data_IF_708128686911
#
_entry.id   IF_708128686911
#
_cell.length_a   1.000
_cell.length_b   1.000
_cell.length_c   1.000
_cell.angle_alpha   90.00
_cell.angle_beta   90.00
_cell.angle_gamma   90.00
#
_symmetry.space_group_name_H-M   'P 1'
#
loop_
_entity.id
_entity.type
_entity.pdbx_description
1 polymer ?
#
# COMPACT_ATOMS: atom_id res chain seq x y z
N UNK A 1 -7.09 68.01 40.33
CA UNK A 1 -7.41 67.43 39.44
C UNK A 1 -5.92 66.56 38.77
N UNK A 2 -5.46 66.04 38.83
CA UNK A 2 -4.71 64.77 38.39
C UNK A 2 -4.64 64.48 36.60
N UNK A 3 -3.98 64.32 36.05
CA UNK A 3 -4.55 64.40 34.73
C UNK A 3 -4.50 63.20 34.50
N UNK A 4 -6.18 62.47 34.05
CA UNK A 4 -6.18 60.60 34.04
C UNK A 4 -5.82 60.49 32.69
N UNK A 5 -5.88 61.49 31.32
CA UNK A 5 -4.97 61.52 30.21
C UNK A 5 -3.79 60.95 29.71
N UNK A 6 -3.09 60.95 30.82
CA UNK A 6 -1.50 60.17 30.41
C UNK A 6 -1.08 58.84 30.66
N UNK A 7 -2.44 58.70 31.21
CA UNK A 7 -2.18 56.87 31.33
C UNK A 7 -3.07 56.02 30.49
N UNK A 8 -3.88 56.34 30.20
CA UNK A 8 -4.75 55.71 29.17
C UNK A 8 -3.75 55.34 27.64
N UNK A 9 -2.90 55.95 27.43
CA UNK A 9 -2.10 55.76 26.78
C UNK A 9 -0.92 54.82 26.72
N UNK A 10 -0.55 54.08 27.78
CA UNK A 10 0.37 53.32 28.05
C UNK A 10 -0.15 51.93 28.23
N UNK A 11 -1.49 51.79 29.19
CA UNK A 11 -2.89 50.99 29.08
C UNK A 11 -2.41 49.82 27.44
N UNK A 12 -2.44 50.61 26.43
CA UNK A 12 -3.35 49.88 25.40
C UNK A 12 -2.20 49.35 24.60
N UNK A 13 -0.85 49.80 24.72
CA UNK A 13 0.37 49.17 24.18
C UNK A 13 0.88 47.73 24.58
N UNK A 14 0.67 47.57 26.11
CA UNK A 14 0.44 46.38 26.73
C UNK A 14 -0.28 45.34 26.16
N UNK A 15 -1.69 45.00 25.36
CA UNK A 15 -2.09 44.16 24.66
C UNK A 15 -1.26 43.27 23.42
N UNK A 16 -0.12 44.37 22.88
CA UNK A 16 -0.04 43.99 21.42
C UNK A 16 1.70 42.81 21.28
N UNK A 17 1.51 42.48 22.48
CA UNK A 17 3.10 41.64 23.42
C UNK A 17 2.99 40.85 23.87
N UNK A 18 1.41 39.96 23.40
CA UNK A 18 1.03 38.60 23.18
C UNK A 18 1.49 37.82 22.04
N UNK A 19 2.72 37.80 21.83
CA UNK A 19 3.30 36.74 21.21
C UNK A 19 2.99 35.40 22.23
N UNK A 20 2.05 34.77 21.63
CA UNK A 20 2.26 33.34 21.85
C UNK A 20 3.35 32.70 22.10
N UNK A 21 3.96 32.51 23.15
CA UNK A 21 5.46 31.35 22.93
C UNK A 21 4.26 30.06 23.33
N UNK A 22 3.83 29.77 22.28
CA UNK A 22 3.75 28.28 22.13
C UNK A 22 4.82 27.55 22.86
N UNK A 23 5.23 27.30 23.87
CA UNK A 23 5.91 25.90 24.67
C UNK A 23 5.24 25.15 23.22
N UNK A 24 6.17 24.54 22.24
CA UNK A 24 6.45 23.19 22.25
C UNK A 24 6.95 22.49 23.66
N UNK A 25 5.83 22.48 24.22
CA UNK A 25 6.00 21.07 24.98
C UNK A 25 5.27 19.94 24.45
N UNK A 26 5.67 19.81 23.18
CA UNK A 26 5.51 18.82 22.46
C UNK A 26 5.89 17.50 23.62
N UNK A 27 5.06 17.11 24.15
CA UNK A 27 4.64 15.95 24.49
C UNK A 27 5.43 14.95 23.64
N UNK A 28 6.12 14.59 24.23
CA UNK A 28 6.89 13.16 23.39
C UNK A 28 6.38 11.89 23.35
N UNK A 29 4.81 12.00 23.52
CA UNK A 29 3.77 11.10 22.74
C UNK A 29 3.46 11.65 20.90
N UNK A 30 3.42 12.34 20.57
CA UNK A 30 2.81 13.03 19.52
C UNK A 30 3.37 12.41 18.23
N UNK A 31 3.95 10.65 18.34
CA UNK A 31 3.76 10.60 16.38
C UNK A 31 2.52 10.02 16.54
N UNK A 32 1.31 10.77 16.77
CA UNK A 32 -0.40 10.57 16.01
C UNK A 32 -0.04 11.91 14.95
N UNK A 33 0.47 11.36 14.09
CA UNK A 33 -0.24 10.19 12.89
C UNK A 33 -0.73 11.00 11.55
N UNK A 34 -0.47 12.41 11.54
CA UNK A 34 -1.35 13.20 10.86
C UNK A 34 -0.88 11.82 9.15
N UNK A 35 -1.92 11.78 8.30
CA UNK A 35 -1.87 10.59 6.95
C UNK A 35 -2.31 11.34 6.13
N UNK A 36 -1.81 11.51 4.77
CA UNK A 36 -2.18 12.38 3.27
C UNK A 36 -1.99 11.14 2.55
N UNK A 37 -2.26 12.00 1.30
CA UNK A 37 -2.77 11.37 0.28
C UNK A 37 -1.30 10.59 -0.59
N UNK A 38 -0.29 11.48 -0.07
CA UNK A 38 1.08 10.28 -0.25
C UNK A 38 1.57 9.68 0.61
N UNK A 39 1.06 9.85 1.97
CA UNK A 39 1.80 8.71 2.73
C UNK A 39 2.10 7.38 2.46
N UNK A 40 2.34 6.46 2.90
CA UNK A 40 2.99 5.41 2.83
C UNK A 40 1.85 4.52 2.99
N UNK A 41 0.92 4.56 4.26
CA UNK A 41 -0.23 4.17 5.35
C UNK A 41 -1.37 4.30 4.61
N UNK A 42 -1.24 5.32 3.47
CA UNK A 42 -2.89 5.63 2.75
C UNK A 42 -2.97 4.50 2.05
N UNK A 43 -1.81 4.20 1.11
CA UNK A 43 -1.43 2.98 0.02
C UNK A 43 -2.00 1.93 0.64
N UNK A 44 -1.43 1.62 1.73
CA UNK A 44 -1.32 -0.01 2.71
C UNK A 44 -2.86 -0.01 3.30
N UNK A 45 -3.65 1.31 3.93
CA UNK A 45 -4.90 1.16 4.08
C UNK A 45 -6.36 0.81 2.96
N UNK A 46 -5.72 1.71 1.86
CA UNK A 46 -6.34 1.46 0.93
C UNK A 46 -6.60 0.01 -0.07
N UNK A 47 -5.10 -0.60 -0.06
CA UNK A 47 -5.18 -2.26 -0.20
C UNK A 47 -5.65 -2.94 0.92
N UNK A 48 -5.60 -3.30 1.80
CA UNK A 48 -6.03 -3.59 3.04
C UNK A 48 -7.72 -3.55 2.85
N UNK A 49 -8.52 -2.52 2.22
CA UNK A 49 -9.69 -2.05 2.19
C UNK A 49 -9.80 -2.63 0.43
N UNK A 50 -8.96 -3.36 -0.62
CA UNK A 50 -9.31 -3.61 -1.77
C UNK A 50 -10.09 -5.27 -1.83
N UNK A 51 -11.33 -5.05 -3.28
CA UNK A 51 -11.68 -6.56 -3.19
C UNK A 51 -10.47 -7.75 -3.33
N UNK A 52 -11.03 -8.54 -2.61
CA UNK A 52 -10.21 -10.12 -2.44
C UNK A 52 -10.19 -10.81 -3.93
N UNK A 53 -9.25 -10.63 -4.65
CA UNK A 53 -9.72 -11.54 -5.96
C UNK A 53 -8.74 -12.74 -6.23
N UNK A 54 -7.79 -12.70 -5.50
CA UNK A 54 -6.85 -13.91 -5.42
C UNK A 54 -7.33 -15.48 -5.49
N UNK A 55 -8.80 -15.94 -4.62
CA UNK A 55 -9.48 -16.46 -3.91
C UNK A 55 -9.14 -17.58 -5.61
N UNK A 56 -9.91 -17.14 -6.87
CA UNK A 56 -10.87 -17.98 -8.09
C UNK A 56 -9.94 -17.73 -9.13
N UNK A 57 -8.11 -17.73 -8.99
CA UNK A 57 -7.25 -17.80 -9.64
C UNK A 57 -7.33 -19.13 -9.91
N UNK A 58 -7.91 -20.15 -9.04
CA UNK A 58 -7.86 -21.39 -9.74
C UNK A 58 -8.92 -21.73 -10.87
N UNK A 59 -9.90 -20.54 -10.69
CA UNK A 59 -10.34 -20.86 -12.07
C UNK A 59 -10.31 -19.83 -13.34
N UNK A 60 -9.94 -18.68 -12.63
CA UNK A 60 -9.91 -17.46 -13.81
C UNK A 60 -8.54 -17.25 -14.20
N UNK A 61 -7.49 -17.32 -13.47
CA UNK A 61 -5.81 -17.55 -13.72
C UNK A 61 -5.72 -15.96 -13.31
N UNK A 62 -6.21 -15.12 -12.55
CA UNK A 62 -6.23 -13.94 -12.77
C UNK A 62 -6.30 -12.90 -10.89
N UNK A 63 -5.05 -12.52 -10.68
CA UNK A 63 -4.65 -11.60 -9.53
C UNK A 63 -5.67 -10.40 -9.47
N UNK A 64 -5.86 -9.70 -10.56
CA UNK A 64 -6.71 -8.58 -10.71
C UNK A 64 -8.19 -8.21 -10.76
N UNK A 65 -9.09 -8.82 -10.97
CA UNK A 65 -10.21 -9.50 -10.49
C UNK A 65 -10.91 -10.80 -10.00
N UNK A 66 -12.22 -11.20 -9.93
CA UNK A 66 -12.79 -11.98 -9.83
C UNK A 66 -13.97 -12.24 -10.31
N UNK A 67 -14.99 -13.89 -10.34
CA UNK A 67 -15.93 -13.82 -10.99
C UNK A 67 -17.09 -13.73 -9.72
N UNK A 68 -18.12 -12.29 -10.14
CA UNK A 68 -18.91 -12.78 -8.92
C UNK A 68 -19.76 -13.76 -9.00
N UNK A 69 -20.16 -13.75 -7.46
CA UNK A 69 -20.90 -14.97 -7.48
C UNK A 69 -22.62 -14.66 -7.63
N UNK A 70 -23.74 -15.56 -7.90
CA UNK A 70 -22.93 -17.13 -8.53
C UNK A 70 -23.02 -17.23 -10.20
N UNK A 71 -22.26 -18.07 -10.02
CA UNK A 71 -21.67 -18.83 -11.79
C UNK A 71 -21.38 -20.27 -11.17
N UNK A 72 -21.23 -20.79 -13.04
CA UNK A 72 -20.73 -22.12 -12.99
C UNK A 72 -19.54 -22.38 -13.65
N UNK A 73 -18.79 -23.52 -13.31
CA UNK A 73 -17.60 -23.52 -14.50
C UNK A 73 -18.01 -25.48 -14.46
N UNK A 74 -16.99 -25.50 -15.79
CA UNK A 74 -17.07 -27.13 -16.14
C UNK A 74 -15.61 -27.55 -15.62
N UNK A 75 -15.26 -28.74 -15.27
CA UNK A 75 -13.62 -28.85 -15.09
C UNK A 75 -13.94 -30.80 -14.87
N UNK A 76 -13.42 -31.53 -16.23
CA UNK A 76 -12.94 -32.67 -15.82
C UNK A 76 -14.97 -33.27 -16.20
N UNK A 77 -15.48 -32.63 -17.39
CA UNK A 77 -16.64 -33.16 -17.63
C UNK A 77 -17.47 -33.04 -16.54
N UNK A 78 -17.09 -32.57 -15.75
CA UNK A 78 -18.37 -31.62 -14.38
C UNK A 78 -18.69 -30.59 -13.97
N UNK A 79 -19.59 -30.47 -14.22
CA UNK A 79 -20.45 -29.03 -13.65
C UNK A 79 -20.92 -28.49 -12.48
N UNK A 80 -20.12 -27.56 -11.86
CA UNK A 80 -19.88 -27.34 -11.17
C UNK A 80 -20.42 -25.76 -10.68
N UNK A 81 -21.50 -25.70 -9.73
CA UNK A 81 -22.00 -24.14 -9.40
C UNK A 81 -21.05 -23.71 -8.07
N UNK A 82 -20.66 -22.67 -8.55
CA UNK A 82 -20.15 -21.92 -7.80
C UNK A 82 -20.67 -20.77 -7.21
N UNK A 83 -21.71 -20.44 -5.91
CA UNK A 83 -22.22 -19.76 -4.92
C UNK A 83 -21.62 -18.89 -4.30
N UNK A 84 -20.44 -19.27 -3.48
CA UNK A 84 -19.61 -18.34 -2.43
C UNK A 84 -17.94 -19.14 -2.55
N UNK A 85 -17.60 -18.53 -1.58
CA UNK A 85 -15.54 -19.20 -1.50
C UNK A 85 -16.05 -20.19 -1.51
N UNK A 86 -16.83 -20.66 -0.48
CA UNK A 86 -16.75 -22.08 -0.18
C UNK A 86 -16.47 -23.17 -1.01
N UNK A 87 -17.18 -23.20 -2.22
CA UNK A 87 -17.32 -23.84 -3.24
C UNK A 87 -15.75 -23.64 -4.09
N UNK A 88 -15.38 -22.91 -4.34
CA UNK A 88 -13.70 -23.10 -4.74
C UNK A 88 -12.98 -24.36 -4.26
N UNK A 89 -13.43 -25.31 -3.29
CA UNK A 89 -12.92 -26.00 -2.48
C UNK A 89 -13.04 -27.67 -3.51
N UNK A 90 -14.81 -27.42 -3.98
CA UNK A 90 -15.03 -28.44 -5.08
C UNK A 90 -14.19 -28.33 -6.44
N UNK A 91 -14.34 -27.25 -7.27
CA UNK A 91 -13.57 -27.56 -8.03
C UNK A 91 -11.98 -27.57 -8.15
N UNK A 92 -11.10 -27.26 -7.06
CA UNK A 92 -9.93 -28.04 -6.71
C UNK A 92 -9.81 -29.33 -6.42
N UNK A 93 -10.97 -30.02 -5.73
CA UNK A 93 -11.06 -31.73 -5.32
C UNK A 93 -11.66 -31.88 -6.83
N UNK A 94 -12.37 -31.70 -7.62
CA UNK A 94 -12.96 -32.46 -9.07
C UNK A 94 -10.85 -31.95 -10.08
N UNK A 95 -10.70 -31.36 -9.81
CA UNK A 95 -8.83 -31.29 -10.37
C UNK A 95 -8.25 -32.00 -9.52
N UNK A 96 -7.60 -32.20 -8.54
CA UNK A 96 -6.90 -33.02 -7.72
C UNK A 96 -7.78 -35.19 -7.88
N UNK A 97 -8.64 -35.16 -8.48
CA UNK A 97 -9.33 -36.33 -8.40
C UNK A 97 -8.69 -37.29 -9.29
N UNK A 98 -7.99 -36.71 -10.22
CA UNK A 98 -7.48 -37.54 -11.20
C UNK A 98 -5.86 -36.90 -11.45
N UNK A 99 -4.89 -37.38 -12.45
CA UNK A 99 -3.64 -37.42 -12.57
C UNK A 99 -3.59 -37.20 -14.07
N UNK A 100 -3.99 -37.57 -14.44
CA UNK A 100 -4.27 -38.20 -15.96
C UNK A 100 -5.26 -37.43 -17.14
N UNK A 101 -5.80 -36.41 -16.47
CA UNK A 101 -6.68 -35.27 -17.16
C UNK A 101 -6.32 -33.87 -17.52
N UNK A 102 -6.61 -33.02 -18.06
CA UNK A 102 -6.15 -31.74 -18.56
C UNK A 102 -6.26 -30.96 -17.76
N UNK A 103 -7.12 -31.08 -16.70
CA UNK A 103 -7.96 -30.18 -15.76
C UNK A 103 -8.36 -28.54 -15.89
N UNK A 104 -8.74 -28.59 -17.02
CA UNK A 104 -9.18 -27.10 -17.98
C UNK A 104 -10.52 -26.66 -17.19
N UNK A 105 -10.34 -25.62 -16.50
CA UNK A 105 -12.03 -24.93 -16.09
C UNK A 105 -12.40 -24.27 -16.98
N UNK A 106 -13.29 -24.51 -17.62
CA UNK A 106 -13.98 -23.46 -18.42
C UNK A 106 -15.32 -22.95 -17.55
N UNK A 107 -15.43 -21.72 -18.13
CA UNK A 107 -16.27 -20.83 -17.35
C UNK A 107 -17.80 -20.65 -18.18
N UNK A 108 -19.12 -21.14 -17.56
CA UNK A 108 -20.00 -20.70 -18.58
C UNK A 108 -20.66 -19.61 -17.85
N UNK A 109 -20.13 -18.70 -19.64
CA UNK A 109 -20.77 -17.18 -19.83
C UNK A 109 -22.40 -17.41 -20.03
N UNK A 110 -22.92 -16.49 -19.67
CA UNK A 110 -22.18 -14.76 -19.41
C UNK A 110 -21.90 -14.92 -17.73
N UNK A 111 -20.77 -13.77 -17.02
CA UNK A 111 -20.55 -13.65 -16.15
C UNK A 111 -20.49 -12.12 -15.90
N UNK A 112 -20.37 -11.71 -14.61
CA UNK A 112 -19.65 -10.83 -14.38
C UNK A 112 -18.39 -10.33 -12.87
N UNK A 113 -17.51 -9.60 -14.03
CA UNK A 113 -16.17 -9.58 -13.00
C UNK A 113 -16.23 -8.49 -12.01
N UNK A 114 -15.44 -8.74 -10.72
CA UNK A 114 -15.31 -7.49 -9.69
C UNK A 114 -14.33 -7.47 -9.74
N UNK A 115 -13.26 -5.95 -10.25
CA UNK A 115 -12.00 -6.01 -10.21
C UNK A 115 -11.64 -5.30 -8.39
N UNK A 116 -10.67 -5.66 -8.04
CA UNK A 116 -9.72 -4.91 -7.31
C UNK A 116 -10.37 -3.76 -6.35
N UNK A 117 -10.91 -2.52 -7.55
CA UNK A 117 -11.20 -1.69 -7.29
C UNK A 117 -12.61 -1.30 -6.78
N UNK A 118 -13.71 -2.50 -6.66
CA UNK A 118 -14.98 -2.18 -7.01
C UNK A 118 -15.88 -2.24 -8.19
N UNK A 119 -15.29 -1.96 -9.42
CA UNK A 119 -15.66 -1.82 -10.73
C UNK A 119 -16.57 -3.14 -10.94
N UNK A 120 -17.54 -3.42 -11.62
CA UNK A 120 -18.05 -4.62 -11.89
C UNK A 120 -18.55 -4.61 -13.60
N UNK A 121 -17.37 -5.43 -13.84
CA UNK A 121 -17.71 -5.40 -15.80
C UNK A 121 -18.67 -7.07 -16.37
N UNK A 122 -19.86 -6.64 -16.80
CA UNK A 122 -19.88 -7.52 -17.71
C UNK A 122 -19.51 -8.34 -18.76
N UNK A 123 -19.35 -9.63 -18.82
CA UNK A 123 -18.49 -10.39 -19.79
C UNK A 123 -19.69 -11.55 -20.33
N UNK A 124 -19.73 -11.24 -21.66
CA UNK A 124 -20.67 -12.26 -22.42
C UNK A 124 -20.22 -13.50 -22.71
N UNK A 125 -19.18 -13.29 -22.80
CA UNK A 125 -18.46 -14.91 -23.84
C UNK A 125 -16.88 -15.05 -23.21
N UNK A 126 -16.29 -16.11 -23.61
CA UNK A 126 -14.93 -16.50 -23.12
C UNK A 126 -13.82 -15.70 -24.19
N UNK A 127 -14.31 -14.76 -25.62
CA UNK A 127 -13.08 -14.02 -26.32
C UNK A 127 -13.42 -12.86 -25.23
N UNK A 128 -14.52 -12.34 -25.11
CA UNK A 128 -14.37 -10.85 -23.98
C UNK A 128 -14.00 -11.17 -22.92
N UNK A 129 -13.34 -12.47 -22.11
CA UNK A 129 -12.93 -13.21 -21.05
C UNK A 129 -11.42 -12.71 -21.26
N UNK A 130 -10.51 -13.15 -22.43
CA UNK A 130 -9.66 -13.91 -22.48
C UNK A 130 -8.99 -11.97 -23.19
N UNK A 131 -9.56 -11.51 -24.10
CA UNK A 131 -9.22 -9.98 -23.78
C UNK A 131 -8.98 -9.31 -22.56
N UNK A 132 -10.07 -9.52 -21.72
CA UNK A 132 -9.86 -8.75 -20.19
C UNK A 132 -8.37 -8.86 -19.70
N UNK A 133 -8.08 -10.59 -19.69
CA UNK A 133 -6.76 -10.98 -18.95
C UNK A 133 -6.02 -10.71 -20.11
N UNK A 134 -5.52 -10.60 -21.35
CA UNK A 134 -4.53 -9.67 -22.22
C UNK A 134 -4.57 -8.13 -21.87
N UNK A 135 -5.37 -7.71 -21.82
CA UNK A 135 -4.97 -6.20 -21.31
C UNK A 135 -4.66 -6.06 -20.43
N UNK A 136 -4.76 -6.65 -18.98
CA UNK A 136 -3.90 -6.64 -17.76
C UNK A 136 -2.45 -7.12 -17.35
N UNK A 137 -2.22 -8.37 -18.46
CA UNK A 137 -0.75 -8.70 -18.53
C UNK A 137 0.15 -7.42 -19.67
N UNK A 138 -0.83 -6.81 -20.28
CA UNK A 138 0.58 -5.39 -20.58
C UNK A 138 0.63 -4.29 -19.74
N UNK A 139 0.35 -4.31 -18.50
CA UNK A 139 0.48 -3.18 -17.66
C UNK A 139 1.65 -3.81 -16.55
N UNK A 140 2.14 -2.89 -16.09
CA UNK A 140 3.23 -3.85 -14.99
C UNK A 140 2.51 -4.19 -14.09
N UNK A 141 3.13 -5.09 -13.21
CA UNK A 141 2.19 -5.66 -12.00
C UNK A 141 1.71 -4.30 -10.51
N UNK A 142 0.89 -4.66 -10.86
CA UNK A 142 -0.06 -3.84 -9.40
C UNK A 142 0.35 -4.68 -8.17
N UNK A 143 0.60 -3.63 -6.86
CA UNK A 143 0.13 -4.06 -5.73
C UNK A 143 -1.49 -4.52 -5.50
N UNK A 144 -1.37 -5.80 -4.90
CA UNK A 144 -3.20 -6.37 -4.91
C UNK A 144 -3.43 -5.82 -3.66
N UNK A 145 -4.56 -6.40 -3.26
CA UNK A 145 -5.38 -6.56 -1.97
C UNK A 145 -4.02 -6.98 -0.77
N UNK A 146 -4.11 -6.60 0.33
CA UNK A 146 -3.11 -6.67 1.54
C UNK A 146 -4.32 -7.67 1.80
N UNK A 147 -4.28 -9.10 1.68
CA UNK A 147 -5.37 -10.64 2.40
C UNK A 147 -4.78 -10.89 4.25
N UNK A 148 -5.35 -11.15 4.49
CA UNK A 148 -4.84 -11.59 6.25
C UNK A 148 -5.27 -10.53 6.98
N UNK A 149 -5.89 -9.26 7.51
CA UNK A 149 -6.79 -8.33 7.63
C UNK A 149 -7.33 -7.77 7.27
N UNK A 150 -8.82 -8.00 8.22
CA UNK A 150 -10.32 -7.53 8.40
C UNK A 150 -10.08 -6.56 9.31
N UNK A 151 -10.73 -5.22 8.99
CA UNK A 151 -11.04 -4.60 9.42
C UNK A 151 -12.60 -4.25 10.47
N UNK A 152 -12.55 -4.45 11.68
CA UNK A 152 -13.97 -4.17 12.31
C UNK A 152 -14.32 -3.10 11.95
N UNK A 153 -15.56 -2.86 11.55
CA UNK A 153 -16.19 -1.45 11.22
C UNK A 153 -17.29 -1.78 12.47
N UNK A 154 -17.84 -0.44 12.69
CA UNK A 154 -17.69 1.09 12.17
C UNK A 154 -16.09 1.59 12.96
N UNK A 155 -15.09 2.06 11.78
CA UNK A 155 -14.17 3.00 12.27
C UNK A 155 -14.16 4.37 12.02
N UNK A 156 -13.51 5.07 13.26
CA UNK A 156 -13.80 7.19 12.78
C UNK A 156 -12.85 7.68 11.96
N UNK A 157 -12.85 8.25 11.19
CA UNK A 157 -11.78 9.17 10.51
C UNK A 157 -12.11 10.78 10.76
N UNK A 158 -11.07 11.36 11.56
CA UNK A 158 -10.94 12.72 11.48
C UNK A 158 -10.22 13.27 10.04
N UNK A 159 -11.03 14.78 10.06
CA UNK A 159 -10.30 15.07 8.64
C UNK A 159 -9.84 16.26 8.91
N UNK A 160 -8.71 17.02 8.06
CA UNK A 160 -8.53 18.44 8.17
C UNK A 160 -8.34 18.78 6.74
N UNK A 161 -8.86 19.81 6.69
CA UNK A 161 -9.16 20.78 4.88
C UNK A 161 -8.09 21.74 5.15
N UNK A 162 -7.18 21.92 4.80
CA UNK A 162 -6.07 23.29 5.04
C UNK A 162 -6.88 23.70 3.49
N UNK A 163 -7.22 23.56 2.41
CA UNK A 163 -7.81 24.93 1.28
C UNK A 163 -8.71 25.93 2.24
N UNK A 164 -9.83 25.47 3.17
CA UNK A 164 -11.07 25.92 3.38
C UNK A 164 -10.23 26.07 5.47
N UNK A 165 -9.59 25.44 6.20
CA UNK A 165 -9.25 25.52 7.39
C UNK A 165 -10.17 24.65 8.70
N UNK A 166 -11.32 23.75 7.41
CA UNK A 166 -12.23 22.63 8.16
C UNK A 166 -11.84 21.97 8.68
N UNK A 167 -12.14 21.80 10.04
CA UNK A 167 -12.33 20.02 10.46
C UNK A 167 -13.79 19.52 10.42
N UNK A 168 -13.33 18.20 10.22
CA UNK A 168 -14.80 17.48 10.44
C UNK A 168 -14.45 16.35 10.59
N UNK A 169 -15.13 15.04 10.78
CA UNK A 169 -14.75 13.44 11.14
C UNK A 169 -15.95 12.50 9.90
N UNK A 170 -15.73 11.22 9.43
CA UNK A 170 -16.79 10.73 8.80
C UNK A 170 -16.19 8.97 9.57
N UNK A 171 -17.42 8.56 9.31
CA UNK A 171 -18.11 6.82 9.80
C UNK A 171 -17.71 6.04 8.77
N UNK A 172 -16.54 5.33 8.83
CA UNK A 172 -16.81 4.26 7.84
C UNK A 172 -17.22 2.80 8.38
N UNK A 173 -18.15 2.29 6.95
CA UNK A 173 -18.60 1.36 7.77
C UNK A 173 -18.70 0.13 7.04
N UNK A 174 -17.68 -0.50 6.23
CA UNK A 174 -17.07 -1.16 4.88
C UNK A 174 -15.86 -1.08 4.31
N UNK A 175 -15.37 -1.97 3.86
CA UNK A 175 -14.22 -1.90 3.16
C UNK A 175 -14.39 -0.93 1.58
N UNK A 176 -15.88 -1.01 0.99
CA UNK A 176 -15.83 -0.23 -0.13
C UNK A 176 -15.94 0.93 0.03
N UNK A 177 -16.45 1.46 1.31
CA UNK A 177 -16.95 2.97 1.73
C UNK A 177 -15.42 3.48 2.28
N UNK A 178 -14.29 2.39 3.07
CA UNK A 178 -13.00 3.25 3.38
C UNK A 178 -12.26 3.15 2.19
N UNK A 179 -11.82 2.01 1.03
CA UNK A 179 -11.18 2.58 -0.51
C UNK A 179 -12.06 3.56 -0.85
N UNK A 180 -13.05 3.61 -0.87
CA UNK A 180 -13.66 5.25 -1.79
C UNK A 180 -13.21 6.35 -1.30
N UNK A 181 -13.10 6.24 0.09
CA UNK A 181 -12.77 7.10 1.06
C UNK A 181 -11.40 7.70 1.15
N UNK A 182 -10.40 6.70 1.03
CA UNK A 182 -8.96 6.84 0.48
C UNK A 182 -8.51 7.40 -0.45
N UNK A 183 -9.40 6.45 -1.89
CA UNK A 183 -9.81 6.71 -2.54
C UNK A 183 -9.42 8.16 -3.31
N UNK A 184 -10.54 8.95 -2.61
CA UNK A 184 -11.00 9.72 -3.05
C UNK A 184 -10.22 11.38 -2.24
N UNK A 185 -9.25 10.95 -1.39
CA UNK A 185 -8.29 11.97 -0.72
C UNK A 185 -7.33 12.67 -1.47
N UNK A 186 -7.95 14.06 -1.15
CA UNK A 186 -6.89 15.06 -2.12
C UNK A 186 -5.63 15.40 -1.62
N UNK A 187 -5.16 16.01 -1.88
CA UNK A 187 -3.87 17.24 -1.43
C UNK A 187 -4.07 18.06 -0.42
N UNK A 188 -5.18 18.36 -0.42
CA UNK A 188 -5.28 19.58 0.60
C UNK A 188 -6.14 18.64 2.20
N UNK A 189 -6.20 17.32 1.78
CA UNK A 189 -7.08 16.79 2.91
C UNK A 189 -5.60 16.22 3.78
N UNK A 190 -6.06 16.05 4.95
CA UNK A 190 -5.13 15.51 6.37
C UNK A 190 -5.90 14.83 7.15
N UNK A 191 -5.75 13.73 7.56
CA UNK A 191 -6.70 12.36 8.14
C UNK A 191 -5.36 12.08 9.51
N UNK A 192 -6.68 11.61 10.11
CA UNK A 192 -5.88 11.25 11.45
C UNK A 192 -7.16 9.87 11.59
N UNK A 193 -6.56 8.82 11.98
CA UNK A 193 -7.45 7.37 12.70
C UNK A 193 -7.84 7.77 14.15
N UNK A 194 -8.84 7.22 14.10
CA UNK A 194 -9.80 7.48 15.28
C UNK A 194 -9.08 6.35 16.21
N UNK A 195 -8.36 5.55 16.85
CA UNK A 195 -7.70 4.70 17.46
C UNK A 195 -8.43 4.84 18.76
N UNK A 196 -8.65 3.67 19.43
CA UNK A 196 -8.00 2.28 18.75
C UNK A 196 -9.17 1.55 18.06
N UNK A 197 -8.52 0.59 16.88
CA UNK A 197 -9.12 0.10 15.98
C UNK A 197 -8.96 -1.31 16.20
N UNK A 198 -10.00 -2.49 15.94
CA UNK A 198 -10.25 -3.79 15.99
C UNK A 198 -10.06 -3.98 14.65
N UNK A 199 -9.55 -5.19 14.78
CA UNK A 199 -9.23 -5.60 13.53
C UNK A 199 -9.62 -7.48 13.82
N UNK A 200 -9.59 -8.21 12.39
CA UNK A 200 -9.25 -9.33 12.56
C UNK A 200 -7.82 -10.10 11.90
N UNK A 201 -7.09 -10.68 12.63
CA UNK A 201 -5.69 -11.39 11.79
C UNK A 201 -6.28 -12.65 10.48
N UNK A 202 -5.33 -13.04 10.05
CA UNK A 202 -5.61 -14.04 8.99
C UNK A 202 -5.58 -15.44 10.20
N UNK A 203 -5.68 -15.21 11.51
CA UNK A 203 -5.45 -17.01 12.04
C UNK A 203 -7.32 -16.47 12.97
N UNK A 204 -8.24 -15.62 12.26
CA UNK A 204 -9.38 -15.30 12.84
C UNK A 204 -9.00 -14.39 14.25
N UNK A 205 -7.74 -14.17 15.16
CA UNK A 205 -7.85 -13.44 16.01
C UNK A 205 -7.87 -11.73 15.98
N UNK A 206 -8.85 -11.55 17.07
CA UNK A 206 -9.47 -9.96 17.33
C UNK A 206 -8.24 -9.22 17.76
N UNK A 207 -7.43 -8.31 17.16
CA UNK A 207 -6.42 -7.49 17.27
C UNK A 207 -6.51 -6.03 17.47
N UNK A 208 -5.88 -5.32 18.53
CA UNK A 208 -6.39 -3.79 18.84
C UNK A 208 -4.76 -3.26 18.10
N UNK A 209 -4.97 -2.27 16.85
CA UNK A 209 -4.04 -1.43 17.22
C UNK A 209 -4.22 -0.09 17.53
N UNK A 210 -3.04 0.62 17.94
CA UNK A 210 -3.27 1.62 18.87
C UNK A 210 -2.59 2.64 18.32
N UNK A 211 -2.15 3.11 16.92
CA UNK A 211 -1.37 4.32 16.46
C UNK A 211 -1.34 3.71 15.05
N UNK A 212 -0.42 4.55 14.28
CA UNK A 212 -0.18 4.20 12.68
C UNK A 212 1.15 3.28 12.47
N UNK A 213 1.95 3.11 13.47
CA UNK A 213 3.11 2.04 13.48
C UNK A 213 2.58 0.75 13.74
N UNK A 214 1.42 0.73 14.65
CA UNK A 214 1.11 -0.83 15.21
C UNK A 214 0.34 -1.63 13.79
N UNK A 215 -0.74 -0.40 13.48
CA UNK A 215 -1.37 -0.61 11.85
C UNK A 215 -0.30 -1.09 11.02
N UNK A 216 1.21 -0.39 10.61
CA UNK A 216 1.76 -0.90 9.80
C UNK A 216 2.45 -1.68 9.68
N UNK A 217 3.02 -2.14 11.62
CA UNK A 217 3.07 -3.06 11.56
C UNK A 217 2.68 -4.61 11.56
N UNK A 218 1.11 -4.41 11.77
CA UNK A 218 0.07 -5.79 11.57
C UNK A 218 0.11 -5.89 10.15
N UNK A 219 -0.36 -5.06 9.13
CA UNK A 219 0.13 -4.90 7.82
C UNK A 219 1.05 -5.90 7.23
N UNK A 220 2.63 -5.32 7.50
CA UNK A 220 3.54 -6.03 7.54
C UNK A 220 3.46 -7.28 7.97
N UNK A 221 3.31 -7.71 9.02
CA UNK A 221 2.86 -9.20 9.43
C UNK A 221 1.89 -9.95 8.47
N UNK A 222 0.53 -9.02 7.76
CA UNK A 222 0.21 -10.21 7.15
C UNK A 222 0.74 -10.54 5.82
N UNK A 223 1.34 -9.56 5.06
CA UNK A 223 1.95 -9.41 3.91
C UNK A 223 3.27 -10.51 3.82
N UNK A 224 3.81 -10.36 5.37
CA UNK A 224 4.91 -11.92 5.44
C UNK A 224 4.02 -13.52 5.65
N UNK A 225 3.16 -13.45 6.33
CA UNK A 225 2.93 -14.24 6.78
C UNK A 225 1.41 -15.38 6.32
N UNK A 226 0.62 -14.14 6.02
CA UNK A 226 -0.54 -14.88 5.11
C UNK A 226 -0.44 -15.14 4.00
N UNK A 227 -0.71 -17.27 3.42
CA UNK A 227 -0.66 -17.78 2.48
C UNK A 227 -0.88 -16.67 1.17
N UNK A 228 -2.41 -16.19 1.15
CA UNK A 228 -2.75 -15.51 0.01
C UNK A 228 -2.17 -14.44 -0.26
N UNK A 229 -1.15 -13.85 0.52
CA UNK A 229 -0.65 -12.93 -0.19
C UNK A 229 1.23 -13.24 -0.87
N UNK A 230 1.23 -14.38 -0.56
CA UNK A 230 2.35 -14.83 -1.03
C UNK A 230 2.03 -16.17 -2.05
N UNK A 231 1.26 -15.89 -3.20
CA UNK A 231 0.77 -16.79 -3.92
C UNK A 231 1.96 -16.93 -5.37
N UNK A 232 3.04 -16.33 -5.16
CA UNK A 232 3.64 -15.97 -6.10
C UNK A 232 5.27 -16.10 -5.59
N UNK A 233 6.02 -16.95 -5.52
CA UNK A 233 7.39 -16.63 -5.11
C UNK A 233 8.47 -15.88 -6.28
N UNK A 234 8.77 -14.76 -5.47
CA UNK A 234 9.74 -13.91 -5.91
C UNK A 234 11.24 -13.71 -5.10
N UNK A 235 12.04 -14.05 -5.75
CA UNK A 235 13.48 -13.42 -5.39
C UNK A 235 13.88 -12.27 -5.79
N UNK A 236 14.23 -11.15 -4.48
CA UNK A 236 14.60 -9.59 -4.73
C UNK A 236 15.38 -9.56 -6.05
N UNK A 237 17.01 -10.31 -5.69
CA UNK A 237 18.07 -10.14 -6.38
C UNK A 237 17.54 -10.21 -7.58
N UNK A 238 16.92 -11.25 -8.27
CA UNK A 238 16.24 -11.27 -9.72
C UNK A 238 15.30 -10.26 -9.85
N UNK A 239 14.67 -9.35 -9.20
CA UNK A 239 13.34 -8.87 -9.99
C UNK A 239 14.44 -7.46 -9.61
N UNK A 240 15.41 -7.26 -8.65
CA UNK A 240 15.87 -5.55 -8.69
C UNK A 240 17.00 -5.42 -9.72
N UNK A 241 17.87 -6.47 -10.16
CA UNK A 241 18.86 -6.50 -11.32
C UNK A 241 18.12 -6.48 -12.87
N UNK A 242 16.49 -6.35 -12.81
CA UNK A 242 16.10 -6.30 -13.94
C UNK A 242 15.03 -5.59 -14.57
N UNK A 243 15.75 -4.75 -15.61
CA UNK A 243 15.35 -3.59 -15.57
C UNK A 243 15.92 -1.89 -15.59
N UNK A 244 15.06 -0.72 -15.41
CA UNK A 244 15.53 0.01 -14.67
C UNK A 244 14.38 0.52 -13.65
N UNK A 245 14.78 1.46 -12.69
CA UNK A 245 13.90 2.06 -11.44
C UNK A 245 14.11 3.68 -11.26
N UNK A 246 12.87 3.92 -10.94
CA UNK A 246 12.89 5.40 -10.86
C UNK A 246 12.31 5.38 -8.83
N UNK A 247 12.47 6.41 -8.14
CA UNK A 247 12.33 6.56 -6.78
C UNK A 247 10.72 7.44 -6.95
N UNK A 248 9.73 6.47 -6.83
CA UNK A 248 8.37 7.27 -6.85
C UNK A 248 8.12 7.60 -5.30
N UNK A 249 8.57 7.41 -4.35
CA UNK A 249 8.21 8.35 -3.10
C UNK A 249 9.93 7.79 -2.18
N UNK A 250 10.15 9.22 -1.84
CA UNK A 250 11.50 9.17 -0.46
C UNK A 250 11.11 10.10 0.62
N UNK A 251 11.18 9.19 1.79
CA UNK A 251 10.15 10.34 3.41
C UNK A 251 11.97 10.23 3.42
N UNK A 252 12.73 10.93 4.30
CA UNK A 252 13.32 10.43 5.37
C UNK A 252 13.20 12.00 6.43
N UNK A 253 12.40 11.96 7.72
CA UNK A 253 12.13 12.61 8.78
C UNK A 253 11.25 13.60 8.10
N UNK A 254 10.86 14.25 6.11
CA UNK A 254 10.48 14.94 5.72
C UNK A 254 10.83 14.28 4.15
N UNK A 255 9.22 14.93 3.41
CA UNK A 255 9.43 14.36 1.86
C UNK A 255 10.62 14.77 1.21
N UNK A 256 11.06 13.83 0.23
CA UNK A 256 12.39 14.23 -0.44
C UNK A 256 12.27 13.47 -1.74
N UNK A 257 11.17 13.25 -2.02
CA UNK A 257 11.03 12.28 -3.41
C UNK A 257 11.25 13.52 -4.70
N UNK A 258 11.26 14.62 -4.63
CA UNK A 258 11.62 15.42 -6.08
C UNK A 258 12.96 16.16 -6.18
N UNK A 259 14.15 15.87 -5.12
CA UNK A 259 15.32 15.69 -5.27
C UNK A 259 15.48 14.50 -6.14
N UNK A 260 15.20 13.43 -6.41
CA UNK A 260 15.39 12.25 -6.82
C UNK A 260 14.52 12.28 -8.59
N UNK A 261 13.88 13.62 -9.07
CA UNK A 261 12.71 13.30 -10.16
C UNK A 261 13.68 13.36 -11.16
N UNK A 262 13.71 12.73 -12.03
CA UNK A 262 14.27 12.05 -13.22
C UNK A 262 15.66 11.35 -13.33
N UNK A 263 16.01 10.93 -11.65
CA UNK A 263 17.17 9.73 -11.75
C UNK A 263 16.31 7.99 -12.19
N UNK A 264 17.27 7.43 -12.98
CA UNK A 264 16.74 6.04 -13.14
C UNK A 264 18.20 5.45 -12.46
N UNK A 265 17.71 4.13 -11.90
CA UNK A 265 19.21 2.96 -11.09
C UNK A 265 18.87 1.91 -12.06
N UNK A 266 20.18 1.51 -12.11
CA UNK A 266 20.34 0.32 -12.90
C UNK A 266 20.96 -0.86 -11.74
N UNK A 267 20.53 -1.55 -11.26
CA UNK A 267 21.10 -2.47 -10.67
C UNK A 267 21.65 -3.67 -10.88
N UNK A 268 23.05 -3.96 -10.71
CA UNK A 268 23.56 -5.03 -11.91
C UNK A 268 23.88 -6.54 -10.64
N UNK A 269 23.89 -7.77 -11.30
CA UNK A 269 24.64 -9.15 -10.79
C UNK A 269 25.73 -8.94 -10.38
N UNK A 270 26.52 -7.75 -10.57
CA UNK A 270 27.83 -7.54 -9.65
C UNK A 270 27.96 -6.90 -8.49
N UNK A 271 26.62 -6.78 -8.18
CA UNK A 271 26.77 -5.63 -6.67
C UNK A 271 26.85 -3.90 -7.18
N UNK A 272 27.21 -3.55 -8.21
CA UNK A 272 26.86 -2.11 -8.45
C UNK A 272 25.42 -1.41 -9.11
N UNK A 273 25.40 -0.65 -8.80
CA UNK A 273 24.33 0.04 -8.92
C UNK A 273 24.07 1.50 -9.77
N UNK A 274 23.89 1.90 -10.92
CA UNK A 274 24.22 2.93 -11.48
C UNK A 274 22.74 3.84 -11.49
N UNK A 275 22.99 4.71 -11.06
CA UNK A 275 21.70 6.12 -10.98
C UNK A 275 22.56 7.07 -12.61
N UNK A 276 21.68 7.26 -13.48
CA UNK A 276 21.72 8.51 -14.24
C UNK A 276 20.72 9.25 -13.96
N UNK A 277 20.84 10.29 -14.09
CA UNK A 277 20.27 11.47 -14.57
C UNK A 277 20.60 12.80 -15.62
N UNK A 278 19.50 12.81 -16.22
CA UNK A 278 20.13 14.12 -17.87
C UNK A 278 21.44 13.37 -18.44
N UNK A 279 21.85 12.31 -18.60
CA UNK A 279 23.13 11.66 -19.25
C UNK A 279 24.50 11.82 -18.44
N UNK A 280 23.75 12.07 -16.79
CA UNK A 280 25.17 12.43 -16.40
C UNK A 280 25.27 10.95 -15.19
N UNK A 281 25.93 9.83 -15.30
CA UNK A 281 26.01 8.88 -14.28
C UNK A 281 26.81 9.09 -13.01
N UNK A 282 26.28 8.36 -11.94
CA UNK A 282 27.51 7.83 -10.47
C UNK A 282 26.98 6.18 -10.79
N UNK A 283 28.04 5.58 -10.05
CA UNK A 283 27.90 4.20 -9.84
C UNK A 283 28.14 3.92 -8.24
N UNK A 284 26.75 3.27 -7.84
CA UNK A 284 27.15 2.91 -6.28
C UNK A 284 27.49 1.77 -6.28
N UNK A 285 27.23 1.30 -5.14
CA UNK A 285 27.18 -0.39 -4.86
C UNK A 285 25.44 -0.23 -3.60
N UNK A 286 25.19 -1.67 -4.10
CA UNK A 286 24.29 -2.16 -3.17
C UNK A 286 24.32 -3.82 -2.94
N UNK A 287 23.63 -4.20 -1.84
CA UNK A 287 23.90 -5.75 -1.27
C UNK A 287 22.33 -5.75 -0.52
N UNK A 288 22.28 -6.82 -0.77
CA UNK A 288 20.58 -7.86 -0.11
C UNK A 288 21.35 -8.85 0.65
N UNK A 289 21.01 -8.39 2.18
CA UNK A 289 21.22 -9.28 2.97
C UNK A 289 19.68 -9.81 3.91
N UNK A 290 19.70 -10.78 4.54
CA UNK A 290 18.68 -11.27 5.40
C UNK A 290 19.58 -11.16 7.10
N UNK A 291 19.09 -10.58 7.92
CA UNK A 291 18.75 -10.30 9.24
C UNK A 291 17.85 -10.93 10.22
N UNK A 292 18.14 -11.79 11.13
CA UNK A 292 16.98 -11.45 11.84
C UNK A 292 15.43 -11.79 11.21
N UNK A 293 15.80 -13.03 10.05
CA UNK A 293 13.98 -12.63 9.02
C UNK A 293 13.96 -12.03 8.42
N UNK A 294 14.55 -10.59 8.37
CA UNK A 294 14.03 -9.75 7.76
C UNK A 294 14.97 -9.29 6.24
N UNK A 295 14.92 -9.08 5.38
CA UNK A 295 15.97 -8.81 4.28
C UNK A 295 15.74 -7.49 4.42
N UNK A 296 16.73 -6.99 4.01
CA UNK A 296 17.48 -5.57 4.30
C UNK A 296 18.41 -5.42 2.60
N UNK A 297 18.21 -4.23 1.96
CA UNK A 297 18.85 -3.59 0.93
C UNK A 297 19.44 -2.65 1.40
N UNK A 298 20.62 -2.56 0.86
CA UNK A 298 21.50 -1.98 1.76
C UNK A 298 22.55 -1.05 0.25
N UNK A 299 22.26 0.47 0.26
CA UNK A 299 22.87 1.42 -0.64
C UNK A 299 24.27 2.19 -0.24
N UNK A 300 25.09 2.56 -1.31
CA UNK A 300 26.18 3.19 -0.85
C UNK A 300 26.62 3.79 -2.36
N UNK A 301 26.42 5.07 -1.79
CA UNK A 301 27.20 6.16 -2.79
C UNK A 301 27.99 7.14 -2.45
N UNK A 302 28.40 8.08 -3.36
CA UNK A 302 29.67 9.14 -2.90
C UNK A 302 28.99 10.24 -3.16
N UNK A 303 28.18 10.18 -4.17
CA UNK A 303 27.75 12.16 -4.23
C UNK A 303 26.90 12.47 -3.48
N UNK A 304 26.79 14.10 -2.60
CA UNK A 304 26.34 14.55 -1.78
C UNK A 304 24.61 14.17 -1.47
N UNK A 305 24.35 14.24 -2.91
CA UNK A 305 22.64 13.52 -2.89
C UNK A 305 22.51 12.27 -3.14
N UNK A 306 23.04 11.61 -3.69
CA UNK A 306 22.65 10.30 -3.40
C UNK A 306 23.21 9.89 -2.44
N UNK A 307 24.34 10.10 -1.74
CA UNK A 307 24.44 9.59 -0.44
C UNK A 307 23.48 9.56 0.54
N UNK A 308 22.37 10.26 0.66
CA UNK A 308 21.02 10.24 1.37
C UNK A 308 20.27 9.02 1.51
N UNK A 309 20.68 8.11 0.23
CA UNK A 309 19.76 7.14 0.20
C UNK A 309 20.58 5.68 0.54
N UNK A 310 22.11 6.19 1.58
CA UNK A 310 22.84 5.53 1.83
C UNK A 310 22.31 4.75 3.45
N UNK A 311 21.11 3.83 3.67
CA UNK A 311 21.03 3.31 4.52
C UNK A 311 20.89 1.57 4.54
N UNK A 312 20.92 0.80 5.43
CA UNK A 312 20.14 -0.59 5.78
C UNK A 312 18.99 -0.42 5.66
N UNK A 313 17.70 -0.32 4.67
CA UNK A 313 16.80 -0.45 4.31
C UNK A 313 16.18 -2.01 4.49
N UNK A 314 15.01 -1.80 5.12
CA UNK A 314 14.15 -3.38 5.72
C UNK A 314 13.43 -3.82 4.57
N UNK A 315 13.20 -4.71 4.27
CA UNK A 315 12.41 -4.45 2.79
C UNK A 315 10.74 -4.85 3.16
N UNK A 316 9.64 -3.99 2.98
CA UNK A 316 8.60 -4.03 3.36
C UNK A 316 7.74 -5.52 2.79
N UNK A 317 7.80 -4.46 0.81
CA UNK A 317 7.15 -5.36 0.16
C UNK A 317 7.56 -5.45 -1.16
N UNK A 318 7.61 -6.43 -2.26
CA UNK A 318 7.94 -6.09 -3.80
C UNK A 318 7.31 -7.02 -4.43
N UNK A 319 6.85 -6.58 -5.82
CA UNK A 319 6.83 -7.42 -6.84
C UNK A 319 7.46 -7.45 -7.99
N UNK A 320 7.28 -7.84 -9.31
CA UNK A 320 7.96 -7.26 -10.73
C UNK A 320 8.91 -5.70 -11.07
N UNK A 321 7.50 -5.09 -10.28
CA UNK A 321 7.48 -3.73 -11.11
C UNK A 321 7.52 -2.48 -9.84
N UNK A 322 7.79 -2.83 -8.52
CA UNK A 322 7.61 -2.32 -7.68
C UNK A 322 8.59 -2.90 -6.11
N UNK A 323 9.05 -1.59 -5.22
CA UNK A 323 9.69 -2.68 -3.91
C UNK A 323 9.67 -1.52 -3.17
N UNK A 324 9.25 -1.84 -1.82
CA UNK A 324 8.96 -1.10 -0.97
C UNK A 324 9.88 -1.15 0.14
N UNK A 325 10.48 -0.35 0.71
CA UNK A 325 11.25 -0.52 2.01
C UNK A 325 11.27 0.32 3.18
N UNK A 326 11.62 0.23 4.12
CA UNK A 326 11.64 1.22 5.08
C UNK A 326 12.18 1.07 6.55
N UNK A 327 13.00 2.13 6.86
CA UNK A 327 14.22 2.32 8.37
C UNK A 327 12.59 2.59 9.55
N UNK A 328 12.83 1.60 10.67
CA UNK A 328 11.99 2.19 11.92
C UNK A 328 13.26 2.40 12.96
N UNK A 329 13.45 3.98 12.92
CA UNK A 329 14.37 4.09 13.92
C UNK A 329 13.48 5.36 15.44
N UNK A 330 13.81 5.91 15.45
CA UNK A 330 13.01 7.37 15.82
C UNK A 330 11.69 7.83 15.34
N UNK A 331 12.17 7.81 14.02
CA UNK A 331 10.84 7.98 13.07
C UNK A 331 10.65 6.46 11.70
N UNK A 332 9.84 6.59 10.95
CA UNK A 332 9.39 5.78 10.31
C UNK A 332 10.12 6.81 8.57
N UNK A 333 10.93 6.09 8.00
CA UNK A 333 11.41 6.52 6.79
C UNK A 333 10.91 5.48 5.75
N UNK A 334 11.31 6.05 4.47
CA UNK A 334 10.88 5.36 3.22
C UNK A 334 11.44 5.28 2.53
N UNK A 335 11.96 4.49 1.75
CA UNK A 335 12.56 4.39 -0.20
C UNK A 335 12.04 3.71 -0.80
N UNK A 336 11.13 4.12 -1.73
CA UNK A 336 10.54 3.43 -2.57
C UNK A 336 11.39 3.43 -3.90
N UNK A 337 11.28 1.75 -4.66
CA UNK A 337 11.37 1.92 -6.62
C UNK A 337 10.27 1.80 -7.30
N UNK A 338 10.24 1.90 -8.46
CA UNK A 338 8.94 2.10 -9.20
C UNK A 338 9.76 1.65 -10.66
N UNK A 339 9.36 0.40 -11.38
CA UNK A 339 10.10 0.71 -12.75
C UNK A 339 9.57 0.66 -13.51
N UNK A 340 10.75 1.86 -14.41
CA UNK A 340 10.82 2.86 -15.88
C UNK A 340 9.98 1.76 -17.32
#
# INVERSE_FOLDING_TARGET
MLPFKKYLSIAVFFFLLSCQHESDDQDDNNAQGTITNASPLTSYMQRVAMVQTVQDNVIDGSTYCMIKFPYTVTVNNEQIAVNSAADYQKVIDNINASNTDDDIVNITFPVTMVYYNYYEKFIPDQADFDSLIDYWNQYPDLLSKINGLNINYPITINIYNSANQIGSSQTIISDQAFFNFIKNLNASQYISLKYPISIVDYHGQTKTISNNLDFENAIKYAIDYCPENNIVTLDLNEVITKGSWDIPYYFDDSEKTSSYSGYSFVFKSDNSVVATKAGTSETGQWESTVQNNVRELKLTFSSALLSKLNNSWKLFEFNNSQIRLRDISSSTNYLYFEKI
#
